data_IF_405588214695
#
_entry.id   IF_405588214695
#
_cell.length_a   1.000
_cell.length_b   1.000
_cell.length_c   1.000
_cell.angle_alpha   90.00
_cell.angle_beta   90.00
_cell.angle_gamma   90.00
#
_symmetry.space_group_name_H-M   'P 1'
#
loop_
_entity.id
_entity.type
_entity.pdbx_description
1 polymer ?
#
# COMPACT_ATOMS: atom_id res chain seq x y z
N UNK A 1 -4.65 -8.52 5.73
CA UNK A 1 -5.49 -9.91 5.95
C UNK A 1 -6.29 -9.85 7.37
N UNK A 2 -7.73 -9.97 7.62
CA UNK A 2 -8.04 -9.93 8.57
C UNK A 2 -8.84 -11.22 9.06
N UNK A 3 -8.22 -12.23 10.35
CA UNK A 3 -8.49 -13.31 10.38
C UNK A 3 -8.46 -14.52 9.26
N UNK A 4 -7.36 -14.04 8.46
CA UNK A 4 -6.87 -14.69 7.24
C UNK A 4 -7.71 -14.49 6.13
N UNK A 5 -8.44 -13.15 5.74
CA UNK A 5 -9.40 -13.01 4.95
C UNK A 5 -8.53 -11.68 4.31
N UNK A 6 -8.66 -12.25 3.15
CA UNK A 6 -7.96 -10.63 2.29
C UNK A 6 -9.14 -10.05 1.84
N UNK A 7 -8.91 -8.46 2.09
CA UNK A 7 -9.75 -7.48 2.36
C UNK A 7 -9.70 -6.24 1.96
N UNK A 8 -10.21 -5.13 1.46
CA UNK A 8 -9.42 -4.57 0.56
C UNK A 8 -10.02 -3.18 2.06
N UNK A 9 -8.93 -2.09 2.29
CA UNK A 9 -9.20 -1.27 3.16
C UNK A 9 -9.76 0.35 2.55
N UNK A 10 -11.02 0.69 2.83
CA UNK A 10 -11.85 1.63 2.70
C UNK A 10 -11.01 2.76 3.19
N UNK A 11 -10.80 2.80 4.41
CA UNK A 11 -9.81 4.05 5.07
C UNK A 11 -9.54 3.75 5.85
N UNK A 12 -8.50 4.61 6.66
CA UNK A 12 -7.22 4.10 7.61
C UNK A 12 -6.77 5.53 8.06
N UNK A 13 -6.73 5.49 9.75
CA UNK A 13 -6.24 6.15 11.08
C UNK A 13 -4.89 5.70 11.64
N UNK A 14 -4.84 6.50 12.54
CA UNK A 14 -4.05 5.76 13.15
C UNK A 14 -3.77 4.85 14.21
N UNK A 15 -4.95 4.87 14.28
CA UNK A 15 -5.69 3.30 15.13
C UNK A 15 -6.71 2.55 14.94
N UNK A 16 -6.76 2.62 13.88
CA UNK A 16 -8.31 2.08 13.11
C UNK A 16 -8.01 2.09 11.66
N UNK A 17 -8.87 1.20 11.31
CA UNK A 17 -9.02 0.98 9.41
C UNK A 17 -10.19 0.57 9.43
N UNK A 18 -11.16 0.85 8.12
CA UNK A 18 -12.34 0.32 7.90
C UNK A 18 -11.79 0.04 6.52
N UNK A 19 -13.14 -1.56 6.44
CA UNK A 19 -12.67 -2.56 5.25
C UNK A 19 -14.01 -2.58 4.36
N UNK A 20 -14.09 -3.13 3.23
CA UNK A 20 -15.19 -3.24 2.52
C UNK A 20 -15.57 -4.59 2.69
N UNK A 21 -16.55 -5.17 3.11
CA UNK A 21 -17.17 -6.61 3.09
C UNK A 21 -17.96 -6.59 2.09
N UNK A 22 -18.33 -7.94 1.00
CA UNK A 22 -19.25 -8.16 0.26
C UNK A 22 -20.66 -9.21 1.18
N UNK A 23 -21.46 -9.39 0.46
CA UNK A 23 -22.50 -10.34 1.55
C UNK A 23 -21.75 -11.77 1.92
N UNK A 24 -21.42 -12.53 0.30
CA UNK A 24 -20.67 -13.70 0.44
C UNK A 24 -19.67 -14.03 1.46
N UNK A 25 -18.49 -12.64 1.32
CA UNK A 25 -17.78 -12.68 2.37
C UNK A 25 -18.39 -12.79 3.85
N UNK A 26 -19.06 -11.56 4.28
CA UNK A 26 -19.26 -12.16 5.51
C UNK A 26 -20.41 -13.21 5.91
N UNK A 27 -20.58 -13.73 5.02
CA UNK A 27 -21.56 -15.17 5.09
C UNK A 27 -21.30 -16.10 4.84
N UNK A 28 -20.48 -16.43 4.38
CA UNK A 28 -19.03 -17.67 4.19
C UNK A 28 -17.66 -17.42 5.42
N UNK A 29 -17.49 -16.74 5.93
CA UNK A 29 -16.36 -16.58 6.87
C UNK A 29 -16.41 -16.28 8.20
N UNK A 30 -15.79 -15.98 9.48
CA UNK A 30 -16.13 -16.47 10.55
C UNK A 30 -16.68 -14.65 11.04
N UNK A 31 -16.25 -13.51 10.14
CA UNK A 31 -16.76 -12.08 10.41
C UNK A 31 -18.42 -12.14 10.64
N UNK A 32 -18.92 -12.86 10.04
CA UNK A 32 -20.27 -12.66 10.72
C UNK A 32 -20.99 -13.19 11.97
N UNK A 33 -19.74 -13.50 12.91
CA UNK A 33 -19.83 -14.58 14.55
C UNK A 33 -19.13 -12.88 15.31
N UNK A 34 -18.12 -11.95 14.34
CA UNK A 34 -17.59 -11.12 15.33
C UNK A 34 -18.37 -10.09 15.55
N UNK A 35 -18.22 -9.78 16.99
CA UNK A 35 -18.92 -8.30 17.84
C UNK A 35 -17.90 -7.43 18.32
N UNK A 36 -18.63 -6.19 18.78
CA UNK A 36 -17.65 -5.17 19.25
C UNK A 36 -16.81 -5.44 20.77
N UNK A 37 -15.43 -5.43 20.23
CA UNK A 37 -14.70 -5.71 21.13
C UNK A 37 -14.06 -7.05 21.33
N UNK A 38 -14.41 -8.01 19.87
CA UNK A 38 -13.88 -9.08 19.58
C UNK A 38 -12.47 -9.04 19.09
N UNK A 39 -11.26 -9.86 19.61
CA UNK A 39 -9.91 -10.25 18.87
C UNK A 39 -10.55 -10.30 17.60
N UNK A 40 -9.26 -10.20 16.64
CA UNK A 40 -8.90 -10.42 15.48
C UNK A 40 -7.64 -10.80 15.30
N UNK A 41 -7.32 -12.03 14.32
CA UNK A 41 -5.49 -12.11 13.93
C UNK A 41 -5.51 -10.85 12.58
N UNK A 42 -4.42 -9.99 12.74
CA UNK A 42 -4.02 -9.45 11.88
C UNK A 42 -2.85 -9.13 11.01
N UNK A 43 -2.81 -9.71 9.87
CA UNK A 43 -1.78 -9.80 9.06
C UNK A 43 -1.54 -8.70 8.06
N UNK A 44 -0.14 -7.83 7.60
CA UNK A 44 0.33 -7.03 7.26
C UNK A 44 0.31 -7.44 5.33
N UNK A 45 0.37 -7.15 4.71
CA UNK A 45 0.43 -7.38 3.22
C UNK A 45 2.29 -7.51 3.38
N UNK A 46 2.80 -8.62 2.59
CA UNK A 46 4.02 -8.56 2.55
C UNK A 46 4.80 -7.89 1.31
N UNK A 47 4.15 -6.91 0.12
CA UNK A 47 4.30 -6.16 -0.69
C UNK A 47 4.85 -5.21 0.39
N UNK A 48 3.84 -4.45 1.28
CA UNK A 48 4.48 -3.49 2.03
C UNK A 48 6.01 -4.00 2.88
N UNK A 49 6.22 -5.13 3.24
CA UNK A 49 7.41 -5.27 4.13
C UNK A 49 8.23 -4.92 2.76
N UNK A 50 8.13 -5.49 1.65
CA UNK A 50 9.32 -5.28 0.66
C UNK A 50 9.29 -4.07 0.16
N UNK A 51 8.73 -3.01 0.16
CA UNK A 51 8.54 -1.64 -0.05
C UNK A 51 8.97 -0.70 1.10
N UNK A 52 8.54 -0.90 2.32
CA UNK A 52 9.87 -1.12 3.11
C UNK A 52 11.42 -0.73 3.34
N UNK A 53 11.29 -2.25 2.78
CA UNK A 53 12.60 -2.86 2.82
C UNK A 53 13.56 -1.81 1.88
N UNK A 54 13.34 -2.20 0.45
CA UNK A 54 14.01 -1.42 -0.49
C UNK A 54 13.68 0.30 -0.23
N UNK A 55 12.55 0.83 0.28
CA UNK A 55 12.59 2.37 0.48
C UNK A 55 13.43 2.76 1.73
N UNK A 56 14.10 1.91 2.79
CA UNK A 56 15.55 1.53 3.65
C UNK A 56 16.47 1.03 3.05
N UNK A 57 16.67 0.50 2.08
CA UNK A 57 18.03 -0.31 1.66
C UNK A 57 18.58 0.19 0.43
N UNK A 58 18.51 1.72 0.72
CA UNK A 58 19.09 2.89 -0.17
C UNK A 58 20.21 3.44 0.84
N UNK A 59 21.26 3.23 1.25
CA UNK A 59 21.94 4.05 1.44
C UNK A 59 22.74 5.18 1.04
N UNK A 60 22.10 5.71 -0.64
CA UNK A 60 22.75 6.02 -1.42
C UNK A 60 21.33 6.95 -2.03
N UNK A 61 20.79 7.69 -1.00
CA UNK A 61 20.44 9.27 -1.33
C UNK A 61 21.85 10.26 -1.67
N UNK A 62 22.93 9.89 -2.31
CA UNK A 62 23.90 10.84 -2.48
C UNK A 62 24.11 10.72 -3.77
N UNK A 63 23.25 10.35 -4.74
CA UNK A 63 22.49 10.19 -6.26
C UNK A 63 21.92 11.56 -6.37
N UNK A 64 21.26 11.81 -5.79
CA UNK A 64 19.95 12.44 -5.94
C UNK A 64 20.08 13.68 -5.92
N UNK A 65 21.50 14.19 -5.72
CA UNK A 65 22.36 15.80 -5.72
C UNK A 65 22.71 15.88 -7.38
N UNK A 66 22.85 14.69 -7.73
CA UNK A 66 23.82 15.34 -9.47
C UNK A 66 23.02 14.57 -10.70
N UNK A 67 21.66 14.36 -10.79
CA UNK A 67 20.97 14.28 -11.68
C UNK A 67 20.01 15.33 -12.27
N UNK A 68 20.62 16.93 -12.23
CA UNK A 68 20.81 17.51 -13.59
C UNK A 68 19.48 17.55 -14.15
N UNK A 69 18.98 18.52 -13.89
CA UNK A 69 17.79 19.26 -14.41
C UNK A 69 17.78 19.28 -15.87
N UNK A 70 18.86 19.63 -16.14
CA UNK A 70 19.48 19.77 -17.94
C UNK A 70 19.30 18.65 -18.26
N UNK A 71 18.60 17.24 -18.11
CA UNK A 71 18.55 16.26 -18.97
C UNK A 71 16.92 16.26 -19.15
N UNK A 72 15.82 16.59 -18.44
CA UNK A 72 14.51 16.82 -18.74
C UNK A 72 14.08 18.54 -18.99
N UNK A 73 14.73 18.24 -20.62
CA UNK A 73 14.05 19.93 -21.45
C UNK A 73 12.74 19.48 -22.30
N UNK A 74 12.38 20.69 -22.44
CA UNK A 74 11.03 20.59 -23.76
C UNK A 74 11.33 19.39 -24.92
N UNK A 75 11.98 19.74 -25.37
CA UNK A 75 13.04 19.01 -26.68
C UNK A 75 13.03 17.93 -26.44
N UNK A 76 13.34 17.08 -25.20
CA UNK A 76 13.77 16.08 -24.97
C UNK A 76 12.21 14.95 -25.22
N UNK A 77 11.37 15.82 -24.51
CA UNK A 77 9.78 15.43 -24.13
C UNK A 77 9.29 15.29 -25.26
N UNK A 78 9.15 16.49 -26.41
CA UNK A 78 8.83 16.39 -27.70
C UNK A 78 9.49 15.49 -28.42
N UNK A 79 10.90 15.10 -28.65
CA UNK A 79 11.29 13.54 -28.97
C UNK A 79 10.80 12.59 -28.89
N UNK A 80 10.57 12.40 -27.91
CA UNK A 80 10.11 10.85 -26.85
C UNK A 80 8.38 11.01 -26.87
N UNK A 81 7.63 12.04 -27.68
CA UNK A 81 6.07 12.02 -27.52
C UNK A 81 5.35 12.12 -26.00
N UNK A 82 6.17 13.06 -26.09
CA UNK A 82 5.18 13.19 -24.29
C UNK A 82 4.34 14.74 -24.11
N UNK A 83 4.94 15.43 -25.35
CA UNK A 83 4.34 16.94 -25.70
C UNK A 83 3.41 16.78 -27.38
#
# INVERSE_FOLDING_TARGET
>A
AINGISLTIAETDAMSLKVSVIPVTYESTNLRYLSPGSWVNLEGDILGKYVEKLLHSNPQSSLASAASSEYLTPDFLAENGYL
#
